data_IF_728099447345
#
_entry.id   IF_728099447345
#
_cell.length_a   1.000
_cell.length_b   1.000
_cell.length_c   1.000
_cell.angle_alpha   90.00
_cell.angle_beta   90.00
_cell.angle_gamma   90.00
#
_symmetry.space_group_name_H-M   'P 1'
#
loop_
_entity.id
_entity.type
_entity.pdbx_description
1 polymer ?
#
# COMPACT_ATOMS: atom_id res chain seq x y z
N UNK A 1 -8.03 -25.96 -10.89
CA UNK A 1 -7.55 -24.94 -11.00
C UNK A 1 -6.28 -24.75 -11.76
N UNK A 2 -5.83 -23.37 -11.82
CA UNK A 2 -4.46 -22.95 -12.17
C UNK A 2 -3.70 -23.33 -11.86
N UNK A 3 -2.17 -23.91 -11.44
CA UNK A 3 -1.24 -23.53 -10.90
C UNK A 3 -0.40 -22.32 -10.39
N UNK A 4 -1.06 -21.18 -9.99
CA UNK A 4 -0.39 -19.70 -10.15
C UNK A 4 -0.22 -19.62 -8.57
N UNK A 5 1.05 -19.15 -8.64
CA UNK A 5 1.38 -18.65 -7.03
C UNK A 5 0.87 -17.28 -7.29
N UNK A 6 0.60 -16.51 -5.41
CA UNK A 6 0.61 -15.72 -5.38
C UNK A 6 1.73 -14.93 -4.27
N UNK A 7 2.79 -14.66 -4.75
CA UNK A 7 4.13 -13.58 -4.32
C UNK A 7 4.00 -12.61 -3.88
N UNK A 8 2.93 -12.07 -3.18
CA UNK A 8 2.56 -11.05 -2.30
C UNK A 8 1.16 -10.00 -2.50
N UNK A 9 1.24 -9.49 -1.95
CA UNK A 9 0.28 -8.59 -1.58
C UNK A 9 0.19 -6.74 -1.13
N UNK A 10 -0.24 -6.13 -2.26
CA UNK A 10 -0.18 -4.42 -1.77
C UNK A 10 -1.24 -4.05 -1.50
N UNK A 11 -1.02 -3.10 -0.26
CA UNK A 11 -2.43 -2.24 0.07
C UNK A 11 -2.31 -0.76 -0.55
N UNK A 12 -3.12 -0.42 -1.66
CA UNK A 12 -3.14 0.60 -2.10
C UNK A 12 -4.10 1.14 -1.78
N UNK A 13 -3.67 2.45 -2.17
CA UNK A 13 -4.33 3.89 -1.92
C UNK A 13 -4.45 3.91 -0.44
N UNK A 14 -3.90 4.35 0.64
CA UNK A 14 -4.02 4.32 2.00
C UNK A 14 -4.22 5.95 2.20
N UNK A 15 -5.18 6.23 2.95
CA UNK A 15 -4.98 7.70 3.94
C UNK A 15 -3.98 8.02 4.41
N UNK A 16 -3.29 8.96 3.48
CA UNK A 16 -2.77 9.85 4.23
C UNK A 16 -2.68 10.46 5.95
N UNK A 17 -2.09 10.14 6.80
CA UNK A 17 -2.49 10.97 8.15
C UNK A 17 -2.93 12.41 8.25
N UNK A 18 -3.57 13.31 8.74
CA UNK A 18 -3.41 14.48 9.04
C UNK A 18 -1.98 15.01 9.93
N UNK A 19 -1.82 16.17 9.69
CA UNK A 19 -0.76 16.74 10.28
C UNK A 19 -0.91 16.58 12.08
N UNK A 20 0.12 16.39 12.76
CA UNK A 20 -0.06 16.28 14.21
C UNK A 20 -0.88 17.44 14.93
N UNK A 21 -0.27 18.60 14.62
CA UNK A 21 -1.02 19.57 15.01
C UNK A 21 -2.78 20.43 14.64
N UNK A 22 -3.10 19.65 13.51
CA UNK A 22 -4.69 19.98 12.79
C UNK A 22 -5.49 18.95 13.71
N UNK A 23 -6.00 20.10 14.29
CA UNK A 23 -7.73 19.57 15.07
C UNK A 23 -8.78 19.89 14.40
N UNK A 24 -8.98 20.08 13.60
CA UNK A 24 -10.02 19.94 12.38
C UNK A 24 -10.84 19.01 12.22
N UNK A 25 -12.33 19.14 11.76
CA UNK A 25 -12.95 18.17 11.34
C UNK A 25 -12.68 17.72 10.37
N UNK A 26 -11.99 18.00 9.54
CA UNK A 26 -10.69 16.84 8.39
C UNK A 26 -9.73 16.01 9.20
N UNK A 27 -9.33 16.43 10.14
CA UNK A 27 -7.96 15.48 10.94
C UNK A 27 -8.55 14.61 11.47
N UNK A 28 -9.76 15.00 12.45
CA UNK A 28 -10.42 13.78 13.15
C UNK A 28 -10.87 12.83 12.32
N UNK A 29 -11.43 13.23 11.44
CA UNK A 29 -11.89 12.30 10.35
C UNK A 29 -11.03 11.22 9.64
N UNK A 30 -9.58 11.93 9.23
CA UNK A 30 -8.52 10.93 8.62
C UNK A 30 -7.90 10.31 9.91
N UNK A 31 -8.00 10.78 11.08
CA UNK A 31 -7.77 9.73 12.16
C UNK A 31 -8.41 8.58 12.56
N UNK A 32 -9.44 8.81 12.16
CA UNK A 32 -10.47 7.56 12.57
C UNK A 32 -10.24 6.85 11.67
N UNK A 33 -10.34 7.25 10.52
CA UNK A 33 -10.42 6.51 8.93
C UNK A 33 -8.65 5.58 8.68
N UNK A 34 -7.56 6.53 9.06
CA UNK A 34 -6.50 5.80 9.27
C UNK A 34 -6.00 4.40 10.58
N UNK A 35 -6.63 4.86 11.82
CA UNK A 35 -6.87 3.61 12.84
C UNK A 35 -7.62 2.31 11.80
N UNK A 36 -8.87 2.78 11.39
CA UNK A 36 -9.33 1.64 10.94
C UNK A 36 -8.60 0.71 9.27
N UNK A 37 -7.72 1.57 8.44
CA UNK A 37 -7.10 0.89 7.80
C UNK A 37 -6.22 0.63 8.66
N UNK A 38 -4.98 0.76 9.24
CA UNK A 38 -3.94 -0.01 10.28
C UNK A 38 -4.55 -1.13 10.67
N UNK A 39 -5.94 -1.01 11.44
CA UNK A 39 -6.48 -2.66 11.73
C UNK A 39 -6.43 -3.22 10.44
N UNK A 40 -7.01 -3.00 9.30
CA UNK A 40 -7.34 -3.78 8.31
C UNK A 40 -5.92 -4.21 7.38
N UNK A 41 -4.96 -3.28 7.71
CA UNK A 41 -3.39 -4.31 7.16
C UNK A 41 -3.10 -4.83 7.92
N UNK A 42 -3.23 -4.67 9.24
CA UNK A 42 -3.31 -5.91 10.65
C UNK A 42 -3.72 -7.35 10.35
N UNK A 43 -4.91 -7.57 10.10
CA UNK A 43 -5.39 -8.43 9.81
C UNK A 43 -4.96 -9.05 8.19
N UNK A 44 -5.02 -8.32 7.31
CA UNK A 44 -4.06 -8.66 6.19
C UNK A 44 -2.70 -9.46 6.48
N UNK A 45 -1.35 -8.36 6.76
CA UNK A 45 -0.41 -9.26 7.51
C UNK A 45 -0.21 -10.30 8.68
N UNK A 46 -1.30 -10.62 9.33
CA UNK A 46 -1.55 -11.94 10.00
C UNK A 46 -1.98 -12.88 9.59
N UNK A 47 -3.03 -12.72 8.67
CA UNK A 47 -4.42 -13.58 8.23
C UNK A 47 -4.00 -14.68 6.70
N UNK A 48 -3.31 -13.46 5.82
CA UNK A 48 -2.56 -14.07 4.54
C UNK A 48 -1.44 -14.76 4.44
N UNK A 49 -1.67 -16.13 4.11
CA UNK A 49 0.08 -16.42 3.33
C UNK A 49 1.04 -15.62 2.55
N UNK A 50 0.67 -14.95 1.66
CA UNK A 50 1.61 -14.30 0.92
C UNK A 50 1.74 -12.78 1.80
N UNK A 51 3.00 -12.44 1.90
CA UNK A 51 3.69 -11.52 1.91
C UNK A 51 2.94 -10.39 1.64
N UNK A 52 2.25 -9.38 2.56
CA UNK A 52 2.07 -7.59 2.24
C UNK A 52 3.84 -7.26 1.87
N UNK A 53 3.89 -7.06 0.50
CA UNK A 53 4.60 -6.42 -0.01
C UNK A 53 5.33 -4.67 -0.73
N UNK A 54 4.27 -4.00 -0.46
CA UNK A 54 4.05 -2.82 -0.20
C UNK A 54 2.60 -2.36 0.44
N UNK A 55 3.40 -0.91 0.74
CA UNK A 55 2.02 -0.10 1.09
C UNK A 55 2.01 1.30 0.77
N UNK A 56 1.17 1.88 -0.09
CA UNK A 56 1.13 3.15 -0.76
C UNK A 56 -0.02 3.91 -0.54
N UNK A 57 0.25 5.05 -0.41
CA UNK A 57 -0.66 6.04 0.02
C UNK A 57 -1.78 6.74 -1.08
N UNK A 58 -2.63 7.31 -0.64
CA UNK A 58 -3.17 8.14 -2.16
C UNK A 58 -2.59 9.55 -2.22
N UNK A 59 -2.70 9.18 -3.59
CA UNK A 59 -2.15 10.44 -4.37
C UNK A 59 -3.49 11.58 -4.96
N UNK A 60 -3.28 12.87 -4.89
CA UNK A 60 -4.28 13.62 -5.90
C UNK A 60 -4.45 13.85 -7.34
N UNK A 61 -3.18 13.36 -7.64
CA UNK A 61 -3.36 13.16 -9.16
C UNK A 61 -2.99 11.91 -9.48
N UNK A 62 -3.40 11.41 -10.92
CA UNK A 62 -3.01 10.29 -11.18
C UNK A 62 -1.66 9.57 -11.89
N UNK A 63 -1.28 8.54 -11.42
CA UNK A 63 -0.61 8.10 -11.61
C UNK A 63 0.29 8.03 -13.09
N UNK A 64 0.90 8.86 -13.62
CA UNK A 64 1.55 8.82 -14.77
C UNK A 64 3.14 9.53 -14.78
N UNK A 65 3.98 9.34 -15.98
CA UNK A 65 5.40 9.59 -15.39
C UNK A 65 6.02 9.93 -14.98
N UNK A 66 6.79 10.74 -14.31
CA UNK A 66 7.45 10.64 -12.88
C UNK A 66 6.66 10.17 -11.48
N UNK A 67 5.54 10.16 -11.64
CA UNK A 67 4.79 9.49 -10.87
C UNK A 67 4.30 8.20 -10.56
N UNK A 68 4.74 7.47 -12.21
CA UNK A 68 4.66 6.21 -11.95
C UNK A 68 5.73 5.11 -11.51
N UNK A 69 6.77 6.10 -11.96
CA UNK A 69 8.21 5.77 -11.35
C UNK A 69 8.53 6.06 -10.08
N UNK A 70 7.83 7.07 -9.08
CA UNK A 70 7.77 6.97 -7.82
C UNK A 70 6.73 6.49 -7.36
N UNK A 71 5.70 5.61 -8.08
CA UNK A 71 4.60 4.76 -7.16
C UNK A 71 5.25 3.19 -7.52
N UNK A 72 6.52 2.93 -8.75
CA UNK A 72 7.31 1.80 -9.08
C UNK A 72 7.99 1.50 -7.88
N UNK A 73 9.05 2.42 -7.76
CA UNK A 73 10.01 2.63 -6.42
C UNK A 73 9.47 2.15 -5.34
N UNK A 74 8.03 1.94 -5.11
CA UNK A 74 7.55 1.56 -3.84
C UNK A 74 7.11 0.24 -3.75
N UNK A 75 7.35 -0.52 -4.26
CA UNK A 75 7.24 -1.47 -4.79
C UNK A 75 8.34 -2.75 -4.20
N UNK A 76 8.23 -3.15 -3.18
CA UNK A 76 9.31 -4.50 -3.08
C UNK A 76 9.13 -5.39 -3.71
N UNK A 77 9.43 -5.80 -5.32
CA UNK A 77 9.16 -6.74 -5.67
C UNK A 77 10.00 -6.96 -6.74
N UNK A 78 10.70 -8.18 -7.24
CA UNK A 78 11.52 -8.71 -8.09
C UNK A 78 10.90 -8.39 -9.57
N UNK A 79 11.57 -8.00 -10.47
CA UNK A 79 10.94 -7.76 -11.94
C UNK A 79 11.77 -8.25 -12.75
N UNK A 80 13.04 -8.52 -12.53
CA UNK A 80 13.61 -9.75 -13.67
C UNK A 80 13.21 -10.95 -13.34
N UNK A 81 13.18 -11.67 -14.25
CA UNK A 81 12.83 -13.11 -14.74
C UNK A 81 14.41 -13.78 -13.79
N UNK A 82 13.96 -14.63 -13.08
CA UNK A 82 15.33 -15.50 -12.72
C UNK A 82 16.41 -15.77 -13.69
N UNK A 83 17.51 -15.52 -13.47
CA UNK A 83 18.80 -15.81 -14.56
C UNK A 83 18.60 -17.08 -14.54
N UNK A 84 18.50 -17.79 -15.95
CA UNK A 84 19.07 -19.12 -16.73
C UNK A 84 19.68 -19.73 -16.43
N UNK A 85 19.75 -20.68 -15.25
CA UNK A 85 21.24 -21.66 -14.81
C UNK A 85 21.67 -22.63 -16.00
#
# INVERSE_FOLDING_TARGET
DRDLRVRGLVANKLTPAPDADEDGRGARYLRDKVETERDRIRQVREGFEPPLVAETESRTREVRGDLLSDAAGELDVETSPPNPT
#
